data_IF_028288438527
#
_entry.id   IF_028288438527
#
_cell.length_a   1.000
_cell.length_b   1.000
_cell.length_c   1.000
_cell.angle_alpha   90.00
_cell.angle_beta   90.00
_cell.angle_gamma   90.00
#
_symmetry.space_group_name_H-M   'P 1'
#
loop_
_entity.id
_entity.type
_entity.pdbx_description
1 polymer ?
#
# COMPACT_ATOMS: atom_id res chain seq x y z
N UNK A 1 8.46 -70.07 15.70
CA UNK A 1 7.31 -70.40 15.37
C UNK A 1 6.68 -69.75 14.72
N UNK A 2 6.64 -70.27 13.27
CA UNK A 2 5.62 -69.11 12.11
C UNK A 2 4.51 -69.70 12.06
N UNK A 3 4.00 -68.38 11.98
CA UNK A 3 2.41 -68.14 11.80
C UNK A 3 1.92 -67.00 11.07
N UNK A 4 1.37 -67.35 10.02
CA UNK A 4 1.13 -66.18 8.69
C UNK A 4 -0.69 -66.48 8.30
N UNK A 5 -1.32 -65.30 8.02
CA UNK A 5 -2.19 -65.22 7.22
C UNK A 5 -3.15 -64.57 8.28
N UNK A 6 -4.39 -63.56 7.63
CA UNK A 6 -5.39 -63.61 6.31
C UNK A 6 -5.91 -61.98 6.63
N UNK A 7 -5.87 -61.01 5.44
CA UNK A 7 -6.95 -59.86 5.25
C UNK A 7 -8.19 -60.29 5.37
N UNK A 8 -8.70 -59.53 5.69
CA UNK A 8 -10.53 -59.23 5.54
C UNK A 8 -11.07 -57.48 5.04
N UNK A 9 -11.38 -57.79 4.30
CA UNK A 9 -11.73 -56.17 3.69
C UNK A 9 -13.33 -56.58 3.87
N UNK A 10 -13.83 -54.89 4.37
CA UNK A 10 -15.22 -54.10 3.94
C UNK A 10 -15.60 -53.28 4.53
N UNK A 11 -16.17 -51.90 3.86
CA UNK A 11 -17.09 -51.24 4.17
C UNK A 11 -17.40 -50.16 5.39
N UNK A 12 -17.59 -49.17 5.73
CA UNK A 12 -17.60 -47.59 4.77
C UNK A 12 -17.98 -46.87 5.85
N UNK A 13 -17.22 -46.02 6.27
CA UNK A 13 -18.22 -44.52 6.79
C UNK A 13 -17.22 -43.41 6.08
N UNK A 14 -17.01 -42.61 5.67
CA UNK A 14 -16.91 -41.41 4.83
C UNK A 14 -16.70 -40.55 6.50
N UNK A 15 -15.31 -39.58 6.90
CA UNK A 15 -15.83 -38.34 6.69
C UNK A 15 -15.09 -37.16 5.77
N UNK A 16 -16.13 -36.81 4.93
CA UNK A 16 -15.76 -35.49 4.39
C UNK A 16 -15.09 -34.36 5.68
N UNK A 17 -13.42 -34.29 5.48
CA UNK A 17 -12.77 -33.14 5.77
C UNK A 17 -12.01 -32.38 4.75
N UNK A 18 -12.86 -31.01 4.24
CA UNK A 18 -12.14 -30.03 3.68
C UNK A 18 -10.50 -29.65 4.28
N UNK A 19 -9.53 -28.59 3.35
CA UNK A 19 -8.83 -27.72 3.63
C UNK A 19 -7.18 -28.53 3.14
N UNK A 20 -7.06 -28.62 1.81
CA UNK A 20 -6.12 -28.25 1.48
C UNK A 20 -5.40 -27.81 0.07
N UNK A 21 -5.78 -26.34 0.26
CA UNK A 21 -5.20 -25.38 -0.89
C UNK A 21 -4.38 -24.55 -0.49
N UNK A 22 -3.08 -25.68 -0.96
CA UNK A 22 -1.46 -24.99 -0.40
C UNK A 22 -1.31 -23.78 -1.82
N UNK A 23 -1.96 -23.02 -1.72
CA UNK A 23 -1.70 -22.01 -2.90
C UNK A 23 -0.31 -21.42 -2.37
N UNK A 24 0.89 -21.90 -2.93
CA UNK A 24 2.05 -20.75 -3.01
C UNK A 24 1.86 -19.45 -3.33
N UNK A 25 2.81 -18.77 -2.75
CA UNK A 25 2.65 -16.99 -3.36
C UNK A 25 3.49 -17.49 -4.35
N UNK A 26 2.59 -17.39 -5.40
CA UNK A 26 3.31 -17.19 -6.92
C UNK A 26 2.95 -15.72 -7.02
N UNK A 27 4.25 -15.00 -7.29
CA UNK A 27 4.36 -13.81 -7.33
C UNK A 27 4.42 -13.86 -9.16
N UNK A 28 3.29 -13.69 -9.54
CA UNK A 28 2.96 -13.32 -10.70
C UNK A 28 3.19 -11.66 -10.80
N UNK A 29 4.22 -10.96 -11.19
CA UNK A 29 4.67 -9.62 -11.30
C UNK A 29 4.66 -9.83 -12.91
N UNK A 30 4.07 -9.85 -13.86
CA UNK A 30 3.95 -9.59 -15.25
C UNK A 30 4.50 -7.89 -15.03
N UNK A 31 5.60 -7.85 -15.24
CA UNK A 31 6.71 -6.43 -15.38
C UNK A 31 6.17 -6.22 -16.84
N UNK A 32 5.22 -4.98 -16.83
CA UNK A 32 5.23 -4.63 -18.30
C UNK A 32 6.13 -3.59 -18.29
N UNK A 33 6.94 -3.74 -19.32
CA UNK A 33 8.13 -2.43 -20.00
C UNK A 33 7.46 -1.45 -19.69
N UNK A 34 7.25 -0.55 -19.22
CA UNK A 34 7.37 0.93 -19.33
C UNK A 34 8.57 1.36 -20.46
N UNK A 35 8.57 1.14 -21.36
CA UNK A 35 10.45 1.39 -21.98
C UNK A 35 10.04 3.22 -22.01
N UNK A 36 10.26 4.11 -21.16
CA UNK A 36 10.82 5.69 -20.99
C UNK A 36 11.46 6.16 -22.65
N UNK A 37 11.28 6.84 -23.11
CA UNK A 37 11.98 7.80 -24.36
C UNK A 37 11.50 8.93 -24.40
N UNK A 38 12.06 9.74 -24.15
CA UNK A 38 12.38 10.96 -23.39
C UNK A 38 12.06 11.80 -25.11
N UNK A 39 11.42 12.82 -25.38
CA UNK A 39 11.44 13.81 -26.27
C UNK A 39 10.24 15.00 -26.53
N UNK A 40 10.75 15.88 -25.71
CA UNK A 40 10.64 17.37 -26.10
C UNK A 40 9.17 17.99 -25.62
N UNK A 41 9.45 18.73 -24.56
CA UNK A 41 8.67 19.90 -24.28
C UNK A 41 7.89 20.64 -25.19
N UNK A 42 7.08 21.52 -25.43
CA UNK A 42 6.78 22.87 -25.91
C UNK A 42 5.70 22.91 -25.08
N UNK A 43 5.57 24.02 -24.11
CA UNK A 43 5.04 24.83 -23.03
C UNK A 43 4.04 25.41 -23.82
N UNK A 44 3.04 25.18 -23.31
CA UNK A 44 1.59 26.21 -22.84
C UNK A 44 1.09 26.69 -21.73
N UNK A 45 1.72 27.86 -21.57
CA UNK A 45 1.08 28.64 -20.49
C UNK A 45 -0.68 28.74 -20.37
N UNK A 46 -1.49 28.43 -20.21
CA UNK A 46 -2.92 28.46 -20.13
C UNK A 46 -3.23 28.72 -18.66
N UNK A 47 -3.03 30.50 -18.30
CA UNK A 47 -3.75 30.35 -16.99
C UNK A 47 -4.89 29.77 -16.65
N UNK A 48 -4.49 29.29 -15.53
CA UNK A 48 -6.18 28.17 -14.51
C UNK A 48 -6.48 29.13 -14.03
N UNK A 49 -7.43 30.10 -14.15
CA UNK A 49 -8.59 30.90 -13.16
C UNK A 49 -9.63 30.34 -12.56
N UNK A 50 -9.46 30.41 -11.50
CA UNK A 50 -11.29 30.12 -10.52
C UNK A 50 -11.38 28.99 -10.43
N UNK A 51 -11.13 28.55 -9.11
CA UNK A 51 -11.95 27.59 -7.93
C UNK A 51 -13.58 27.55 -8.27
N UNK A 52 -13.89 26.24 -8.58
CA UNK A 52 -15.16 26.31 -8.44
C UNK A 52 -15.56 25.11 -7.91
N UNK A 53 -16.56 25.22 -6.35
CA UNK A 53 -17.04 24.36 -5.76
C UNK A 53 -17.77 22.68 -6.17
N UNK A 54 -17.68 22.15 -5.52
CA UNK A 54 -18.16 21.08 -6.46
C UNK A 54 -19.63 21.07 -6.21
N UNK A 55 -20.59 21.59 -6.91
CA UNK A 55 -22.02 21.49 -7.33
C UNK A 55 -22.44 19.70 -7.34
N UNK A 56 -23.27 19.40 -6.17
CA UNK A 56 -23.43 17.74 -6.24
C UNK A 56 -24.28 17.99 -8.02
N UNK A 57 -23.37 17.34 -8.98
CA UNK A 57 -24.43 16.94 -10.08
C UNK A 57 -25.67 15.31 -9.49
N UNK A 58 -26.59 14.99 -9.93
CA UNK A 58 -27.45 14.51 -9.35
C UNK A 58 -26.83 12.67 -9.90
N UNK A 59 -27.43 11.82 -9.46
CA UNK A 59 -27.09 10.32 -9.89
C UNK A 59 -27.61 9.76 -11.56
N UNK A 60 -27.23 9.62 -12.40
CA UNK A 60 -27.66 9.28 -13.24
C UNK A 60 -29.24 8.25 -13.25
N UNK A 61 -29.89 9.51 -13.89
CA UNK A 61 -30.85 9.25 -13.83
C UNK A 61 -30.88 8.20 -15.48
N UNK A 62 -31.98 7.50 -15.51
CA UNK A 62 -32.00 6.56 -16.43
C UNK A 62 -32.76 7.25 -17.59
N UNK A 63 -32.42 7.76 -18.65
CA UNK A 63 -33.16 8.33 -19.54
C UNK A 63 -33.09 6.69 -21.02
N UNK A 64 -34.13 6.22 -20.97
CA UNK A 64 -33.97 4.77 -22.00
C UNK A 64 -34.73 5.60 -22.85
N UNK A 65 -33.56 6.22 -23.82
CA UNK A 65 -34.28 6.64 -24.98
C UNK A 65 -33.36 5.86 -26.10
N UNK A 66 -34.51 4.94 -26.66
CA UNK A 66 -34.30 3.79 -27.84
C UNK A 66 -33.11 4.29 -28.90
N UNK A 67 -31.91 4.04 -29.10
CA UNK A 67 -31.15 3.63 -30.07
C UNK A 67 -30.55 2.17 -30.96
N UNK A 68 -30.65 2.37 -32.06
CA UNK A 68 -31.29 1.77 -33.17
C UNK A 68 -29.56 0.66 -33.24
N UNK A 69 -29.90 -0.52 -33.96
CA UNK A 69 -29.12 -1.05 -33.72
C UNK A 69 -28.29 -1.70 -35.00
N UNK A 70 -26.99 -0.86 -34.40
CA UNK A 70 -25.80 -1.46 -35.83
C UNK A 70 -24.03 -1.26 -34.74
N UNK A 71 -23.57 -2.31 -35.05
CA UNK A 71 -22.79 -2.78 -34.30
C UNK A 71 -22.04 -3.44 -33.31
N UNK A 72 -21.34 -4.78 -33.60
CA UNK A 72 -20.34 -5.27 -31.69
C UNK A 72 -19.75 -3.89 -31.22
N UNK A 73 -19.09 -3.27 -31.83
CA UNK A 73 -18.32 -2.33 -31.19
C UNK A 73 -18.86 -1.31 -30.62
N UNK A 74 -20.39 -1.15 -30.92
CA UNK A 74 -21.12 0.45 -29.98
C UNK A 74 -21.47 -0.47 -28.62
N UNK A 75 -21.91 -1.58 -28.46
CA UNK A 75 -22.37 -2.45 -27.37
C UNK A 75 -20.94 -3.33 -26.30
N UNK A 76 -19.56 -2.89 -26.89
CA UNK A 76 -19.03 -3.44 -25.98
C UNK A 76 -18.65 -1.67 -25.28
N UNK A 77 -18.87 -0.31 -26.12
CA UNK A 77 -18.52 0.56 -25.94
C UNK A 77 -19.65 1.25 -24.87
N UNK A 78 -20.61 0.63 -24.82
CA UNK A 78 -21.91 0.87 -24.35
C UNK A 78 -21.91 0.18 -23.01
N UNK A 79 -21.53 -0.47 -22.79
CA UNK A 79 -21.32 -1.92 -21.38
C UNK A 79 -20.01 -1.07 -20.79
N UNK A 80 -19.15 -0.81 -21.69
CA UNK A 80 -17.96 -0.04 -20.67
C UNK A 80 -18.04 1.10 -19.86
N UNK A 81 -18.92 1.99 -20.57
CA UNK A 81 -19.08 3.13 -20.42
C UNK A 81 -20.79 3.36 -19.01
N UNK A 82 -21.19 2.20 -19.14
CA UNK A 82 -22.36 1.69 -18.26
C UNK A 82 -21.57 1.29 -17.14
N UNK A 83 -20.80 0.56 -16.96
CA UNK A 83 -20.08 -0.20 -16.37
C UNK A 83 -18.92 0.98 -15.12
N UNK A 84 -17.92 1.75 -15.79
CA UNK A 84 -17.60 2.84 -15.43
C UNK A 84 -18.74 4.05 -14.10
N UNK A 85 -19.61 3.87 -15.24
CA UNK A 85 -20.82 5.13 -14.61
C UNK A 85 -21.36 4.74 -13.27
N UNK A 86 -20.75 3.89 -12.66
CA UNK A 86 -21.70 2.78 -11.21
C UNK A 86 -20.29 3.73 -10.39
N UNK A 87 -18.50 3.52 -10.81
CA UNK A 87 -17.33 4.05 -9.98
C UNK A 87 -17.65 5.52 -9.33
N UNK A 88 -18.02 6.19 -8.66
CA UNK A 88 -18.32 7.16 -8.06
C UNK A 88 -16.94 8.21 -8.28
N UNK A 89 -17.18 9.34 -8.70
CA UNK A 89 -16.25 10.05 -8.38
C UNK A 89 -15.29 10.59 -7.08
N UNK A 90 -14.31 10.35 -7.19
CA UNK A 90 -13.56 10.39 -5.98
C UNK A 90 -13.17 11.88 -5.02
N UNK A 91 -13.27 11.86 -4.10
CA UNK A 91 -13.08 13.28 -3.01
C UNK A 91 -11.77 13.17 -2.77
N UNK A 92 -10.92 14.49 -2.65
CA UNK A 92 -9.55 14.71 -2.28
C UNK A 92 -9.31 13.79 -1.12
N UNK A 93 -9.99 13.60 0.02
CA UNK A 93 -10.17 12.78 0.77
C UNK A 93 -9.74 11.24 0.78
N UNK A 94 -10.49 10.63 -0.25
CA UNK A 94 -10.30 9.23 -1.02
C UNK A 94 -9.80 8.58 -1.77
N UNK A 95 -9.43 9.95 -2.63
CA UNK A 95 -7.79 9.76 -3.44
C UNK A 95 -6.62 9.58 -2.87
N UNK A 96 -6.61 10.29 -1.64
CA UNK A 96 -5.47 10.32 -0.37
C UNK A 96 -5.25 8.82 0.28
N UNK A 97 -6.92 8.26 0.54
CA UNK A 97 -6.58 7.05 0.99
C UNK A 97 -6.50 5.98 -0.01
N UNK A 98 -6.61 6.07 -0.97
CA UNK A 98 -6.42 4.89 -2.00
C UNK A 98 -4.98 5.23 -2.46
N UNK A 99 -4.37 6.40 -2.87
CA UNK A 99 -2.89 6.80 -2.50
C UNK A 99 -1.84 5.97 -1.74
N UNK A 100 -2.14 6.30 -0.41
CA UNK A 100 -1.93 5.59 0.89
C UNK A 100 -1.68 4.08 0.15
N UNK A 101 -2.70 3.24 0.05
CA UNK A 101 -2.54 2.55 0.28
C UNK A 101 -1.89 1.55 -0.93
N UNK A 102 -1.77 2.19 -2.04
CA UNK A 102 -0.76 1.82 -3.13
C UNK A 102 0.41 2.14 -2.60
N UNK A 103 0.73 2.86 -2.21
CA UNK A 103 2.05 3.23 -1.30
C UNK A 103 2.83 2.08 -0.50
N UNK A 104 2.23 2.10 0.22
CA UNK A 104 2.29 0.44 1.27
C UNK A 104 2.24 -0.51 0.42
N UNK A 105 1.59 -1.08 -0.57
CA UNK A 105 1.78 -2.37 -1.22
C UNK A 105 2.95 -1.55 -2.51
N UNK A 106 3.41 -0.49 -2.78
CA UNK A 106 4.49 -0.90 -3.27
C UNK A 106 5.69 -0.92 -2.18
N UNK A 107 5.92 -0.29 -1.71
CA UNK A 107 6.44 -0.04 -0.67
C UNK A 107 7.03 -1.99 -0.20
N UNK A 108 6.48 -2.35 -0.11
CA UNK A 108 6.44 -3.88 0.86
C UNK A 108 6.88 -4.65 -0.36
N UNK A 109 6.48 -4.57 -1.71
CA UNK A 109 6.86 -5.00 -2.46
C UNK A 109 8.86 -4.70 -2.55
N UNK A 110 8.92 -3.42 -2.70
CA UNK A 110 9.76 -2.81 -2.22
C UNK A 110 10.96 -3.59 -1.36
N UNK A 111 10.86 -3.94 -0.17
CA UNK A 111 10.85 -4.39 1.08
C UNK A 111 11.40 -6.01 0.67
N UNK A 112 10.45 -6.37 -0.01
CA UNK A 112 10.40 -8.12 -0.17
C UNK A 112 11.61 -8.01 -1.53
N UNK A 113 11.62 -7.32 -2.22
CA UNK A 113 12.58 -6.94 -3.37
C UNK A 113 14.22 -6.85 -2.76
N UNK A 114 13.99 -5.92 -1.85
CA UNK A 114 15.11 -5.82 -1.26
C UNK A 114 16.01 -7.24 -0.75
N UNK A 115 15.09 -7.84 0.42
CA UNK A 115 15.69 -8.94 1.26
C UNK A 115 15.59 -10.35 0.14
N UNK A 116 15.16 -10.56 -1.06
CA UNK A 116 14.62 -11.67 -1.70
C UNK A 116 15.80 -11.83 -2.22
N UNK A 117 17.04 -13.50 -1.36
CA UNK A 117 17.97 -13.78 -2.33
C UNK A 117 18.39 -15.08 -2.93
N UNK A 118 18.78 -15.40 -4.11
CA UNK A 118 18.67 -16.33 -4.44
C UNK A 118 17.28 -16.95 -5.06
N UNK A 119 16.08 -16.08 -5.76
CA UNK A 119 14.81 -16.53 -5.86
C UNK A 119 14.51 -16.85 -4.86
N UNK A 120 14.91 -17.37 -3.49
CA UNK A 120 14.11 -17.78 -2.52
C UNK A 120 12.70 -16.56 -1.89
N UNK A 121 12.14 -16.66 -1.78
CA UNK A 121 10.78 -15.74 -0.94
C UNK A 121 11.26 -15.72 0.15
N UNK A 122 10.90 -14.67 0.43
CA UNK A 122 11.54 -14.22 2.13
C UNK A 122 9.90 -14.60 2.74
N UNK A 123 10.03 -15.00 4.06
CA UNK A 123 8.67 -15.65 5.07
C UNK A 123 8.19 -14.27 5.71
N UNK A 124 7.66 -14.37 6.09
CA UNK A 124 6.54 -13.12 6.76
C UNK A 124 7.53 -12.43 8.02
N UNK A 125 8.51 -13.57 9.08
CA UNK A 125 9.09 -13.11 9.94
C UNK A 125 10.34 -12.64 9.59
N UNK A 126 10.98 -12.78 8.05
CA UNK A 126 12.24 -12.16 7.22
C UNK A 126 11.95 -11.01 7.34
N UNK A 127 10.44 -10.48 6.83
CA UNK A 127 10.16 -9.68 5.91
C UNK A 127 9.69 -8.21 7.45
N UNK A 128 9.28 -9.09 8.31
CA UNK A 128 9.20 -8.34 9.55
C UNK A 128 10.94 -8.10 10.12
N UNK A 129 11.31 -8.42 10.41
CA UNK A 129 12.60 -8.49 10.97
C UNK A 129 13.51 -7.42 10.07
N UNK A 130 13.15 -7.32 8.93
CA UNK A 130 14.35 -6.27 8.38
C UNK A 130 12.98 -5.47 8.25
N UNK A 131 12.03 -5.04 8.49
CA UNK A 131 11.23 -4.11 8.85
C UNK A 131 11.93 -3.06 9.93
N UNK A 132 11.89 -3.80 11.21
CA UNK A 132 12.24 -3.76 12.21
C UNK A 132 14.18 -3.47 12.16
N UNK A 133 14.99 -4.09 11.67
CA UNK A 133 16.46 -3.64 11.47
C UNK A 133 16.25 -2.32 10.62
N UNK A 134 15.74 -1.71 9.64
CA UNK A 134 15.59 -0.72 8.55
C UNK A 134 14.55 0.36 10.27
N UNK A 135 13.84 0.15 10.94
CA UNK A 135 13.61 1.38 11.42
C UNK A 135 14.60 2.00 13.34
N UNK A 136 15.27 0.16 13.25
CA UNK A 136 16.57 0.49 14.02
C UNK A 136 17.53 1.26 13.70
N UNK A 137 17.76 0.94 12.48
CA UNK A 137 19.07 1.73 11.60
C UNK A 137 18.69 3.05 11.61
N UNK A 138 17.23 3.71 11.73
CA UNK A 138 16.91 5.02 11.59
C UNK A 138 16.84 5.91 13.06
N UNK A 139 17.78 5.39 13.93
CA UNK A 139 17.73 5.59 14.73
C UNK A 139 18.14 7.10 15.79
N UNK A 140 18.78 7.77 14.71
CA UNK A 140 18.90 9.08 14.67
C UNK A 140 18.08 9.90 13.78
N UNK A 141 17.60 9.86 13.09
CA UNK A 141 16.10 10.29 12.38
C UNK A 141 15.18 10.44 13.28
N UNK A 142 14.88 9.34 14.24
CA UNK A 142 13.89 9.29 15.53
C UNK A 142 14.23 9.80 16.43
N UNK A 143 15.35 9.87 16.75
CA UNK A 143 15.66 10.75 17.86
C UNK A 143 15.64 12.46 17.79
N UNK A 144 15.71 12.50 16.21
CA UNK A 144 15.93 13.90 16.05
C UNK A 144 14.54 14.36 15.61
N UNK A 145 13.57 13.52 14.97
CA UNK A 145 12.21 13.81 15.03
C UNK A 145 11.16 13.87 16.07
N UNK A 146 11.73 13.13 17.20
CA UNK A 146 11.34 13.01 18.94
C UNK A 146 11.42 14.18 19.01
N UNK A 147 12.37 14.87 19.43
CA UNK A 147 13.27 16.23 19.99
C UNK A 147 12.69 17.28 19.10
N UNK A 148 12.43 17.07 17.50
CA UNK A 148 12.05 18.44 16.63
C UNK A 148 10.03 18.44 17.01
N UNK A 149 9.26 17.09 17.78
CA UNK A 149 8.14 17.06 17.80
C UNK A 149 7.58 17.44 19.39
N UNK A 150 8.85 17.65 20.29
CA UNK A 150 8.79 17.91 21.83
C UNK A 150 8.68 16.47 22.62
N UNK A 151 8.89 15.41 21.79
CA UNK A 151 8.77 14.42 22.80
C UNK A 151 9.72 13.82 23.99
N UNK A 152 9.61 14.25 25.16
CA UNK A 152 10.68 13.19 25.87
C UNK A 152 11.96 12.25 25.64
N UNK A 153 13.03 12.31 25.94
CA UNK A 153 13.79 11.65 25.45
C UNK A 153 13.22 10.21 26.09
N UNK A 154 13.59 9.07 25.22
CA UNK A 154 12.55 8.03 25.07
C UNK A 154 11.28 8.05 25.36
N UNK A 155 10.47 8.55 24.51
CA UNK A 155 9.13 8.21 23.94
C UNK A 155 9.77 7.17 23.09
N UNK A 156 8.43 6.04 22.82
CA UNK A 156 8.62 5.04 22.04
C UNK A 156 8.41 4.71 20.62
N UNK A 157 8.88 3.68 19.70
CA UNK A 157 8.22 4.05 18.21
C UNK A 157 6.90 4.36 18.55
N UNK A 158 6.46 3.57 18.90
CA UNK A 158 4.73 3.64 19.14
C UNK A 158 4.23 5.13 19.00
N UNK A 159 4.57 5.81 20.81
CA UNK A 159 4.34 7.12 20.70
C UNK A 159 4.94 8.55 19.56
N UNK A 160 5.92 7.89 18.95
CA UNK A 160 6.27 8.77 17.17
C UNK A 160 5.08 8.84 16.60
N UNK A 161 4.87 7.61 15.94
CA UNK A 161 4.27 6.69 14.95
C UNK A 161 2.81 7.16 15.17
N UNK A 162 1.99 7.50 16.63
CA UNK A 162 0.97 8.13 16.50
C UNK A 162 0.77 9.41 16.92
N UNK A 163 2.32 10.15 17.30
CA UNK A 163 1.91 11.27 17.39
C UNK A 163 0.97 12.48 16.77
N UNK A 164 0.09 13.12 16.84
CA UNK A 164 -0.83 14.00 15.83
C UNK A 164 0.08 15.01 15.11
N UNK A 165 1.56 15.97 15.66
CA UNK A 165 2.23 16.52 14.86
C UNK A 165 2.69 15.34 13.89
N UNK A 166 3.43 14.34 13.87
CA UNK A 166 3.43 13.67 12.69
C UNK A 166 2.48 13.19 11.68
N UNK A 167 1.29 12.54 12.27
CA UNK A 167 0.26 12.09 11.83
C UNK A 167 0.06 13.59 10.74
N UNK A 168 -0.24 14.39 11.19
CA UNK A 168 -0.11 16.07 10.37
C UNK A 168 1.08 16.12 9.09
N UNK A 169 2.41 15.80 10.11
CA UNK A 169 3.05 16.25 8.64
C UNK A 169 3.23 15.20 8.02
N UNK A 170 3.04 14.08 7.96
CA UNK A 170 3.22 13.35 6.76
C UNK A 170 1.14 12.89 6.23
N UNK A 171 0.25 13.95 6.61
CA UNK A 171 -0.83 13.67 5.80
C UNK A 171 -1.16 14.42 4.31
N UNK A 172 -0.55 14.82 3.76
CA UNK A 172 -0.74 15.42 2.63
C UNK A 172 0.69 16.16 1.86
N UNK A 173 1.75 16.31 2.41
CA UNK A 173 3.03 16.26 1.66
C UNK A 173 4.34 16.24 3.21
N UNK A 174 5.11 15.84 3.13
CA UNK A 174 6.18 16.29 3.96
C UNK A 174 6.47 17.15 5.01
N UNK A 175 5.91 18.11 6.16
CA UNK A 175 5.95 19.35 6.48
C UNK A 175 7.53 19.95 5.92
N UNK A 176 7.31 21.06 5.06
CA UNK A 176 8.65 21.71 4.74
C UNK A 176 9.47 21.89 5.82
N UNK A 177 9.01 22.71 6.70
CA UNK A 177 9.63 23.33 7.77
C UNK A 177 10.88 22.48 8.81
N UNK A 178 9.46 21.31 9.22
CA UNK A 178 9.97 19.73 9.87
C UNK A 178 10.79 18.98 8.86
N UNK A 179 10.92 18.91 8.01
CA UNK A 179 11.81 18.86 6.86
C UNK A 179 13.44 19.18 6.87
N UNK A 180 13.35 20.68 6.87
CA UNK A 180 14.07 21.44 6.83
C UNK A 180 15.27 21.31 8.28
N UNK A 181 14.16 21.90 9.33
CA UNK A 181 15.01 21.52 11.01
C UNK A 181 15.55 19.95 11.26
N UNK A 182 15.28 19.07 10.41
CA UNK A 182 15.93 17.91 10.77
C UNK A 182 16.83 17.71 9.78
N UNK A 183 16.54 18.08 8.57
CA UNK A 183 18.25 17.90 7.98
C UNK A 183 19.45 18.95 8.36
N UNK A 184 18.70 20.06 8.79
CA UNK A 184 20.03 20.79 9.81
C UNK A 184 20.28 20.24 10.55
N UNK A 185 19.55 19.14 11.23
CA UNK A 185 19.91 18.45 12.47
C UNK A 185 21.00 17.45 12.26
N UNK A 186 20.96 16.50 11.45
CA UNK A 186 21.27 15.52 10.70
C UNK A 186 22.56 15.75 10.12
N UNK A 187 22.66 16.59 9.45
CA UNK A 187 23.52 17.12 8.76
C UNK A 187 23.85 16.81 7.16
N UNK A 188 21.87 16.53 6.71
CA UNK A 188 21.61 15.86 5.55
C UNK A 188 21.11 16.74 4.72
N UNK A 189 20.73 16.43 3.41
CA UNK A 189 19.94 17.58 2.38
C UNK A 189 18.79 17.16 2.78
N UNK A 190 17.98 18.46 2.63
CA UNK A 190 16.34 18.41 2.44
C UNK A 190 15.65 17.33 2.09
N UNK A 191 16.48 16.82 0.36
CA UNK A 191 15.53 15.86 -0.18
C UNK A 191 15.82 13.98 0.69
N UNK A 192 17.13 14.17 1.10
CA UNK A 192 17.30 12.83 1.44
C UNK A 192 16.46 12.51 3.18
N UNK A 193 16.31 14.03 3.92
CA UNK A 193 15.51 13.52 4.97
C UNK A 193 14.38 13.45 4.49
N UNK A 194 13.31 14.21 3.72
CA UNK A 194 11.97 13.77 3.34
C UNK A 194 11.84 12.07 2.94
N UNK A 195 12.72 11.60 1.74
CA UNK A 195 12.82 10.31 1.47
C UNK A 195 13.30 9.64 2.80
N UNK A 196 13.60 9.74 4.21
CA UNK A 196 14.31 9.02 5.09
C UNK A 196 13.40 9.14 5.81
N UNK A 197 12.14 9.65 6.09
CA UNK A 197 11.29 9.73 6.91
C UNK A 197 10.01 9.34 6.13
N UNK A 198 10.16 9.75 4.90
CA UNK A 198 8.88 8.50 4.36
C UNK A 198 8.56 7.20 4.62
N UNK A 199 10.34 6.67 3.94
CA UNK A 199 10.70 5.02 4.25
C UNK A 199 10.40 4.93 5.75
N UNK A 200 10.50 5.18 6.44
CA UNK A 200 10.66 5.59 8.32
C UNK A 200 8.93 5.36 8.94
N UNK A 201 8.37 6.48 7.73
CA UNK A 201 6.58 6.06 7.89
C UNK A 201 6.26 4.89 7.49
N UNK A 202 6.38 4.51 6.42
CA UNK A 202 6.15 2.98 5.38
C UNK A 202 6.41 1.87 6.27
N UNK A 203 8.07 1.98 6.72
CA UNK A 203 8.02 0.78 7.39
C UNK A 203 7.45 0.36 8.53
N UNK A 204 6.78 2.23 9.53
CA UNK A 204 6.12 2.05 10.54
C UNK A 204 4.93 0.91 9.88
N UNK A 205 4.29 1.42 9.10
CA UNK A 205 2.85 0.93 9.18
C UNK A 205 2.81 -0.04 8.30
N UNK A 206 3.69 -0.77 8.07
CA UNK A 206 3.65 -2.07 7.30
C UNK A 206 3.78 -3.29 8.75
N UNK A 207 4.40 -2.77 10.18
CA UNK A 207 4.15 -3.73 10.75
C UNK A 207 3.36 -4.29 11.27
N UNK A 208 2.90 -5.52 11.30
CA UNK A 208 1.90 -6.27 12.04
C UNK A 208 1.50 -5.89 13.26
N UNK A 209 -0.64 -5.68 13.29
CA UNK A 209 -0.86 -5.37 14.82
C UNK A 209 -0.37 -6.51 15.76
N UNK A 210 -0.48 -6.89 15.53
CA UNK A 210 -0.22 -8.63 16.70
C UNK A 210 1.07 -8.48 17.18
N UNK A 211 2.25 -7.61 16.34
CA UNK A 211 3.87 -7.26 16.32
C UNK A 211 4.14 -5.89 17.13
N UNK A 212 3.08 -5.09 17.11
CA UNK A 212 3.03 -3.84 17.19
C UNK A 212 2.17 -3.82 18.99
N UNK A 213 1.47 -4.72 19.90
CA UNK A 213 1.18 -5.13 20.95
C UNK A 213 2.19 -5.35 22.28
N UNK A 214 3.05 -6.26 21.82
CA UNK A 214 4.26 -6.49 22.48
C UNK A 214 5.15 -5.60 22.66
N UNK A 215 5.28 -4.75 21.67
CA UNK A 215 6.36 -3.19 21.77
C UNK A 215 5.90 -1.90 22.12
N UNK A 216 4.51 -2.86 23.18
CA UNK A 216 3.76 -1.56 24.03
C UNK A 216 4.25 -0.45 24.77
N UNK A 217 4.00 0.85 25.19
CA UNK A 217 4.68 1.73 26.24
C UNK A 217 5.92 1.64 26.41
N UNK A 218 7.19 2.02 25.63
CA UNK A 218 8.58 2.07 26.27
C UNK A 218 9.45 1.43 25.22
N UNK A 219 9.18 1.03 23.91
CA UNK A 219 10.27 0.19 23.11
C UNK A 219 11.03 1.87 22.30
N UNK A 220 12.00 1.96 22.95
CA UNK A 220 12.81 2.74 22.77
C UNK A 220 13.79 2.24 21.07
N UNK A 221 14.02 2.92 20.39
CA UNK A 221 15.14 2.92 18.89
C UNK A 221 16.06 1.89 19.62
N UNK A 222 16.79 1.65 20.69
CA UNK A 222 17.82 1.32 20.97
C UNK A 222 17.38 -0.12 21.83
N UNK A 223 16.48 -0.19 22.49
CA UNK A 223 15.54 -1.80 22.32
C UNK A 223 15.54 -1.96 21.38
N UNK A 224 14.78 -1.71 20.19
CA UNK A 224 14.98 -2.19 19.06
C UNK A 224 16.15 -3.04 18.33
N UNK A 225 17.04 -1.94 18.30
CA UNK A 225 18.57 -2.41 17.74
C UNK A 225 18.59 -3.85 18.65
N UNK A 226 18.60 -3.69 19.76
CA UNK A 226 18.80 -5.10 20.44
C UNK A 226 17.99 -6.26 20.38
N UNK A 227 16.69 -5.81 19.91
CA UNK A 227 15.51 -6.83 19.78
C UNK A 227 15.73 -7.73 18.82
N UNK A 228 15.98 -6.78 18.02
CA UNK A 228 16.35 -7.56 16.08
C UNK A 228 17.38 -8.54 16.20
N UNK A 229 18.33 -8.41 17.12
CA UNK A 229 19.99 -8.84 17.43
C UNK A 229 19.30 -10.38 18.61
N UNK A 230 18.09 -10.66 18.74
CA UNK A 230 17.62 -11.72 19.70
C UNK A 230 17.34 -12.54 19.31
N UNK A 231 17.82 -14.20 19.26
CA UNK A 231 17.52 -15.25 18.64
C UNK A 231 16.39 -15.47 19.16
N UNK A 232 15.59 -15.13 20.52
CA UNK A 232 14.26 -15.30 21.14
C UNK A 232 13.45 -14.76 20.53
N UNK A 233 13.47 -13.13 20.48
CA UNK A 233 12.57 -12.22 19.26
C UNK A 233 12.09 -13.15 18.04
N UNK A 234 13.29 -13.61 17.35
CA UNK A 234 13.31 -14.29 16.42
C UNK A 234 12.40 -15.60 16.21
N UNK A 235 11.89 -16.35 16.86
CA UNK A 235 11.33 -17.06 17.91
C UNK A 235 9.94 -16.98 18.03
N UNK A 236 10.09 -15.75 18.49
CA UNK A 236 8.16 -15.03 18.45
C UNK A 236 8.14 -14.73 17.52
N UNK A 237 8.33 -14.02 16.59
CA UNK A 237 8.14 -13.56 15.15
C UNK A 237 7.58 -14.85 14.45
N UNK A 238 8.47 -16.33 14.23
CA UNK A 238 7.96 -17.11 14.07
C UNK A 238 6.56 -18.00 14.08
N UNK A 239 6.63 -17.89 15.84
CA UNK A 239 5.19 -18.42 16.13
C UNK A 239 4.13 -17.71 15.52
N UNK A 240 4.31 -15.95 15.42
CA UNK A 240 3.04 -15.59 14.56
C UNK A 240 3.16 -15.47 13.11
N UNK A 241 4.15 -16.15 12.50
CA UNK A 241 4.31 -16.21 10.74
C UNK A 241 2.88 -16.18 10.03
N UNK A 242 1.59 -16.94 10.57
CA UNK A 242 0.25 -17.41 10.04
C UNK A 242 0.00 -15.49 9.70
N UNK A 243 -0.13 -15.43 11.18
CA UNK A 243 -0.76 -14.04 11.57
C UNK A 243 -0.15 -12.85 10.49
N UNK A 244 1.09 -12.40 10.77
CA UNK A 244 2.10 -11.37 10.16
C UNK A 244 2.07 -11.84 7.98
N UNK A 245 1.88 -13.11 7.34
CA UNK A 245 1.68 -13.60 6.39
C UNK A 245 0.74 -13.08 5.76
N UNK A 246 -0.83 -13.13 6.89
CA UNK A 246 -2.27 -12.79 6.42
C UNK A 246 -1.80 -10.81 6.55
N UNK A 247 -1.36 -10.28 7.18
CA UNK A 247 -1.51 -8.90 7.08
C UNK A 247 -0.44 -8.43 5.99
N UNK A 248 0.34 -9.17 5.23
CA UNK A 248 0.97 -8.80 3.99
C UNK A 248 0.50 -8.65 3.04
N UNK A 249 -0.25 -10.27 3.23
CA UNK A 249 -1.51 -10.43 1.52
C UNK A 249 -2.68 -9.51 1.64
N UNK A 250 -3.25 -9.01 2.78
CA UNK A 250 -4.20 -8.19 3.08
C UNK A 250 -3.69 -6.52 2.85
N UNK A 251 -2.08 -6.25 2.75
CA UNK A 251 -1.69 -4.88 2.17
C UNK A 251 -1.42 -4.90 0.48
N UNK A 252 -0.76 -6.15 0.35
CA UNK A 252 -1.03 -6.44 -1.39
C UNK A 252 -2.11 -6.24 -1.91
N UNK A 253 -2.99 -6.95 -1.48
CA UNK A 253 -4.45 -7.19 -1.96
C UNK A 253 -5.19 -5.95 -2.06
N UNK A 254 -5.18 -4.97 -0.83
CA UNK A 254 -5.86 -3.89 -0.84
C UNK A 254 -5.37 -2.49 -1.94
N UNK A 255 -3.96 -2.61 -1.67
CA UNK A 255 -2.98 -1.90 -2.91
C UNK A 255 -3.49 -2.25 -4.39
N UNK A 256 -3.56 -3.66 -4.33
CA UNK A 256 -4.29 -3.74 -5.81
C UNK A 256 -5.73 -3.01 -6.20
N UNK A 257 -6.46 -3.41 -5.42
CA UNK A 257 -7.84 -2.92 -5.46
C UNK A 257 -7.88 -1.60 -5.25
N UNK A 258 -6.87 -0.36 -4.83
CA UNK A 258 -6.94 0.97 -4.37
C UNK A 258 -6.49 1.52 -5.86
N UNK A 259 -5.63 0.28 -6.59
CA UNK A 259 -5.04 0.83 -7.90
C UNK A 259 -5.81 0.38 -8.80
N UNK A 260 -7.18 -0.45 -8.61
CA UNK A 260 -8.25 -0.56 -9.46
C UNK A 260 -9.30 0.44 -9.72
N UNK A 261 -9.21 0.88 -8.21
CA UNK A 261 -10.52 1.92 -7.83
C UNK A 261 -9.85 3.30 -8.56
N UNK A 262 -8.95 3.67 -8.76
CA UNK A 262 -7.98 5.25 -8.43
C UNK A 262 -8.54 5.19 -10.04
N UNK A 263 -8.08 3.76 -10.73
CA UNK A 263 -7.96 3.75 -12.69
C UNK A 263 -8.92 3.81 -12.86
N UNK A 264 -10.24 3.84 -12.38
CA UNK A 264 -11.67 3.06 -12.59
C UNK A 264 -12.30 4.70 -12.47
N UNK A 265 -12.11 5.19 -11.49
CA UNK A 265 -12.51 6.91 -11.70
C UNK A 265 -11.63 7.53 -11.87
N UNK A 266 -10.58 7.66 -12.42
CA UNK A 266 -9.81 8.54 -13.29
C UNK A 266 -10.82 8.46 -14.66
N UNK A 267 -10.57 7.17 -15.06
CA UNK A 267 -11.40 7.02 -16.26
C UNK A 267 -12.89 7.52 -16.42
N UNK A 268 -13.70 7.63 -15.67
CA UNK A 268 -14.86 7.78 -15.50
C UNK A 268 -14.86 9.26 -15.42
N UNK A 269 -13.73 10.23 -14.77
CA UNK A 269 -13.06 11.45 -15.22
C UNK A 269 -12.87 11.71 -16.29
N UNK A 270 -12.19 11.62 -17.27
CA UNK A 270 -11.71 11.79 -18.37
C UNK A 270 -12.84 10.95 -19.47
N UNK A 271 -13.43 10.11 -19.62
CA UNK A 271 -15.11 10.02 -19.83
C UNK A 271 -15.87 11.06 -19.79
N UNK A 272 -15.74 11.87 -18.80
CA UNK A 272 -16.87 13.25 -18.12
C UNK A 272 -16.71 14.11 -18.87
N UNK A 273 -15.15 14.29 -19.18
CA UNK A 273 -14.37 15.75 -19.67
C UNK A 273 -14.70 15.26 -21.34
N UNK A 274 -14.69 14.51 -21.73
CA UNK A 274 -14.29 13.81 -23.36
C UNK A 274 -16.27 14.00 -23.94
N UNK A 275 -16.79 13.38 -23.03
CA UNK A 275 -18.41 14.21 -23.51
C UNK A 275 -18.43 15.02 -23.33
N UNK A 276 -18.25 15.94 -22.46
CA UNK A 276 -18.24 17.50 -22.64
C UNK A 276 -17.89 18.29 -23.52
N UNK A 277 -17.17 17.33 -24.14
CA UNK A 277 -16.10 18.49 -25.42
C UNK A 277 -16.80 17.66 -26.59
N UNK A 278 -17.43 16.57 -26.97
CA UNK A 278 -18.09 16.28 -28.11
C UNK A 278 -19.06 16.69 -28.96
N UNK A 279 -19.32 18.60 -28.87
CA UNK A 279 -20.02 19.14 -29.53
C UNK A 279 -19.38 20.87 -29.56
N UNK A 280 -18.16 20.92 -29.20
CA UNK A 280 -17.42 21.76 -29.49
C UNK A 280 -16.09 21.23 -30.30
N UNK A 281 -16.40 21.34 -31.39
CA UNK A 281 -15.27 21.25 -33.15
C UNK A 281 -14.51 22.40 -32.67
N UNK A 282 -13.04 21.54 -32.85
CA UNK A 282 -11.58 22.64 -32.82
C UNK A 282 -11.87 23.00 -34.74
N UNK A 283 -12.52 23.99 -34.94
CA UNK A 283 -12.57 24.74 -36.47
C UNK A 283 -11.56 25.20 -36.53
#
# INVERSE_FOLDING_TARGET
MTYTVKASNKEGVEPEADLQDDVALEADVELENCEHNPSKAEEDTGEWGSAVEPEMAPAFAADSAVIDSQEPIDNAMWMYLREIGKVPLLRAKDERALARKIEEGQHLTDVVAGITRGGVTPSATDITLALFGRIARAKYLVNALGECLGLHSGASFNDIGSHPGLCSAMSCVVDEELTRRLAAKLGQTVEQTARDLVILWLDSRLLPPEIQTPMGKGCSVSTIERLVDDPAFADDLRSREAAASRHYRTVGSDAKKSAQHLNEANLRLVVSVARKYRGRGMS
#
